data_IF_774527982217
#
_entry.id   IF_774527982217
#
_cell.length_a   1.000
_cell.length_b   1.000
_cell.length_c   1.000
_cell.angle_alpha   90.00
_cell.angle_beta   90.00
_cell.angle_gamma   90.00
#
_symmetry.space_group_name_H-M   'P 1'
#
loop_
_entity.id
_entity.type
_entity.pdbx_description
1 polymer ?
#
# COMPACT_ATOMS: atom_id res chain seq x y z
N UNK A 1 -18.52 -6.46 27.23
CA UNK A 1 -19.69 -7.01 26.47
C UNK A 1 -20.51 -5.58 25.84
N UNK A 2 -20.73 -5.05 26.83
CA UNK A 2 -21.67 -3.84 25.62
C UNK A 2 -21.15 -2.82 24.75
N UNK A 3 -19.60 -2.51 24.21
CA UNK A 3 -19.55 -2.28 23.51
C UNK A 3 -18.86 -2.81 21.92
N UNK A 4 -18.71 -4.34 21.97
CA UNK A 4 -18.99 -5.34 20.77
C UNK A 4 -20.50 -5.30 20.32
N UNK A 5 -21.32 -5.46 21.26
CA UNK A 5 -22.48 -5.13 20.36
C UNK A 5 -23.64 -3.75 19.62
N UNK A 6 -22.39 -2.86 19.93
CA UNK A 6 -23.15 -1.80 19.21
C UNK A 6 -21.78 -1.68 17.79
N UNK A 7 -20.13 -1.86 17.66
CA UNK A 7 -19.27 -2.01 17.09
C UNK A 7 -19.39 -2.95 15.72
N UNK A 8 -19.77 -4.53 16.77
CA UNK A 8 -19.88 -5.43 15.41
C UNK A 8 -21.37 -5.04 14.49
N UNK A 9 -22.14 -4.79 14.86
CA UNK A 9 -23.47 -4.48 13.44
C UNK A 9 -23.27 -3.26 12.78
N UNK A 10 -22.11 -2.04 13.46
CA UNK A 10 -21.56 -1.49 12.04
C UNK A 10 -20.40 -1.73 11.40
N UNK A 11 -19.94 -2.49 11.71
CA UNK A 11 -18.35 -3.29 10.73
C UNK A 11 -19.46 -4.24 9.64
N UNK A 12 -20.39 -4.93 10.46
CA UNK A 12 -21.49 -5.57 8.97
C UNK A 12 -22.19 -4.77 8.18
N UNK A 13 -22.54 -3.75 8.94
CA UNK A 13 -23.33 -2.59 7.88
C UNK A 13 -22.53 -2.14 6.88
N UNK A 14 -21.09 -1.37 6.86
CA UNK A 14 -19.65 -1.46 6.34
C UNK A 14 -19.94 -2.30 5.20
N UNK A 15 -19.16 -2.81 5.91
CA UNK A 15 -18.90 -4.34 5.01
C UNK A 15 -20.45 -5.02 3.93
N UNK A 16 -21.20 -4.65 4.47
CA UNK A 16 -22.24 -5.24 3.57
C UNK A 16 -22.78 -3.86 2.55
N UNK A 17 -22.08 -2.62 2.84
CA UNK A 17 -22.32 -1.18 1.47
C UNK A 17 -21.24 -1.58 0.42
N UNK A 18 -19.90 -1.92 1.32
CA UNK A 18 -18.49 -2.14 0.06
C UNK A 18 -18.81 -3.56 -0.70
N UNK A 19 -19.05 -4.79 -0.64
CA UNK A 19 -19.89 -5.67 -1.03
C UNK A 19 -20.92 -5.21 -2.01
N UNK A 20 -21.81 -4.16 -1.72
CA UNK A 20 -22.78 -3.62 -2.64
C UNK A 20 -22.41 -2.92 -3.43
N UNK A 21 -21.35 -2.41 -2.85
CA UNK A 21 -20.47 -1.64 -4.07
C UNK A 21 -19.64 -2.38 -5.00
N UNK A 22 -19.31 -3.23 -4.75
CA UNK A 22 -18.05 -4.29 -5.46
C UNK A 22 -19.38 -4.85 -6.81
N UNK A 23 -20.26 -4.99 -5.98
CA UNK A 23 -21.26 -5.70 -7.01
C UNK A 23 -21.52 -4.45 -8.23
N UNK A 24 -21.80 -3.30 -7.85
CA UNK A 24 -22.53 -2.15 -8.29
C UNK A 24 -21.28 -1.83 -9.36
N UNK A 25 -20.01 -1.90 -9.53
CA UNK A 25 -19.30 -1.54 -10.46
C UNK A 25 -18.38 -3.11 -10.95
N UNK A 26 -19.29 -4.34 -11.03
CA UNK A 26 -18.80 -5.57 -11.79
C UNK A 26 -17.22 -5.94 -11.45
N UNK A 27 -16.62 -5.90 -10.15
CA UNK A 27 -15.71 -6.18 -9.72
C UNK A 27 -15.88 -7.35 -8.68
N UNK A 28 -16.48 -7.77 -8.86
CA UNK A 28 -17.10 -8.55 -7.47
C UNK A 28 -16.49 -10.29 -7.89
N UNK A 29 -15.93 -10.50 -9.23
CA UNK A 29 -15.71 -11.60 -9.51
C UNK A 29 -14.30 -11.78 -9.83
N UNK A 30 -13.64 -10.10 -9.55
CA UNK A 30 -12.20 -9.65 -9.77
C UNK A 30 -11.53 -9.96 -8.44
N UNK A 31 -11.56 -10.89 -7.23
CA UNK A 31 -11.57 -10.71 -5.89
C UNK A 31 -10.92 -11.92 -5.80
N UNK A 32 -10.06 -12.32 -6.75
CA UNK A 32 -9.24 -13.65 -6.86
C UNK A 32 -8.13 -13.80 -5.61
N UNK A 33 -7.81 -12.54 -5.48
CA UNK A 33 -6.62 -12.33 -4.69
C UNK A 33 -6.84 -12.16 -3.23
N UNK A 34 -8.42 -12.36 -3.04
CA UNK A 34 -9.35 -11.54 -1.55
C UNK A 34 -8.91 -10.36 -1.33
N UNK A 35 -9.30 -9.84 -0.29
CA UNK A 35 -9.36 -8.47 0.45
C UNK A 35 -8.38 -8.20 1.56
N UNK A 36 -7.93 -6.82 1.61
CA UNK A 36 -6.67 -6.31 2.62
C UNK A 36 -7.29 -5.41 3.23
N UNK A 37 -7.86 -5.32 4.28
CA UNK A 37 -8.14 -4.41 5.60
C UNK A 37 -6.76 -3.60 6.26
N UNK A 38 -6.85 -2.03 5.92
CA UNK A 38 -6.04 -2.15 6.41
C UNK A 38 -6.60 -0.45 7.43
N UNK A 39 -5.38 0.56 8.02
CA UNK A 39 -5.83 1.24 9.08
C UNK A 39 -5.95 0.89 9.80
N UNK A 40 -6.34 1.79 11.09
CA UNK A 40 -6.63 1.58 12.61
C UNK A 40 -7.77 0.59 13.15
N UNK A 41 -8.81 1.03 12.00
CA UNK A 41 -9.87 0.20 12.66
C UNK A 41 -9.76 -1.14 12.32
N UNK A 42 -9.04 -1.54 11.10
CA UNK A 42 -8.55 -2.97 10.77
C UNK A 42 -8.05 -3.88 12.20
N UNK A 43 -7.78 -2.81 13.33
CA UNK A 43 -7.31 -3.87 14.48
C UNK A 43 -8.28 -4.48 15.43
N UNK A 44 -9.35 -3.97 15.32
CA UNK A 44 -10.73 -4.51 15.59
C UNK A 44 -10.47 -6.16 15.98
N UNK A 45 -10.75 -6.71 16.94
CA UNK A 45 -10.83 -8.14 16.87
C UNK A 45 -12.15 -8.80 16.65
N UNK A 46 -12.13 -10.20 16.05
CA UNK A 46 -12.82 -10.65 15.26
C UNK A 46 -13.76 -10.20 13.26
N UNK A 47 -12.37 -9.22 13.14
CA UNK A 47 -12.85 -7.71 12.15
C UNK A 47 -12.82 -9.27 10.83
N UNK A 48 -11.75 -9.64 10.77
CA UNK A 48 -10.84 -10.63 9.78
C UNK A 48 -12.17 -11.63 9.34
N UNK A 49 -12.74 -12.52 10.65
CA UNK A 49 -13.40 -13.12 10.51
C UNK A 49 -15.17 -12.72 10.20
N UNK A 50 -15.80 -11.58 10.30
CA UNK A 50 -16.76 -11.03 9.64
C UNK A 50 -16.58 -10.40 8.58
N UNK A 51 -15.20 -10.39 7.93
CA UNK A 51 -15.53 -9.63 6.95
C UNK A 51 -15.14 -10.99 6.03
N UNK A 52 -14.72 -12.18 5.94
CA UNK A 52 -14.51 -13.08 5.91
C UNK A 52 -15.97 -14.10 4.96
N UNK A 53 -16.75 -13.80 6.31
CA UNK A 53 -18.18 -14.03 6.49
C UNK A 53 -19.29 -13.15 5.10
N UNK A 54 -18.41 -11.89 5.33
CA UNK A 54 -19.58 -10.86 4.20
C UNK A 54 -19.13 -10.91 2.71
N UNK A 55 -17.78 -10.90 2.71
CA UNK A 55 -16.92 -11.09 0.86
C UNK A 55 -17.12 -12.00 0.25
N UNK A 56 -17.41 -13.40 1.59
CA UNK A 56 -16.77 -14.47 0.74
C UNK A 56 -15.61 -14.94 -0.22
N UNK A 57 -14.72 -14.19 0.37
CA UNK A 57 -13.32 -14.19 -0.20
C UNK A 57 -12.57 -14.31 0.83
N UNK A 58 -10.85 -14.79 0.92
CA UNK A 58 -10.03 -14.54 1.64
C UNK A 58 -10.03 -13.27 2.31
N UNK A 59 -9.37 -13.07 3.82
CA UNK A 59 -9.34 -11.50 4.29
C UNK A 59 -8.36 -11.54 4.81
N UNK A 60 -7.11 -10.31 4.63
CA UNK A 60 -6.44 -10.23 5.59
C UNK A 60 -6.04 -8.95 5.97
N UNK A 61 -5.21 -8.50 7.29
CA UNK A 61 -4.78 -7.66 7.83
C UNK A 61 -3.20 -7.23 6.97
N UNK A 62 -3.05 -5.96 6.26
CA UNK A 62 -2.56 -5.28 5.57
C UNK A 62 -1.53 -4.20 6.13
N UNK A 63 -0.11 -4.09 6.53
CA UNK A 63 0.49 -3.23 6.63
C UNK A 63 1.44 -2.57 5.84
N UNK A 64 2.03 -1.55 6.06
CA UNK A 64 2.81 -0.58 5.46
C UNK A 64 4.18 -1.77 5.49
N UNK A 65 5.12 -2.20 4.43
CA UNK A 65 6.40 -2.88 4.07
C UNK A 65 7.29 -2.15 3.31
N UNK A 66 8.33 -2.86 2.99
CA UNK A 66 9.36 -2.14 2.11
C UNK A 66 9.81 -0.44 2.72
N UNK A 67 10.00 -0.26 3.97
CA UNK A 67 9.97 0.95 4.72
C UNK A 67 11.66 0.52 5.39
N UNK A 68 13.02 1.31 5.28
CA UNK A 68 13.95 0.93 5.75
C UNK A 68 13.92 1.94 7.16
N UNK A 69 14.69 1.50 7.89
CA UNK A 69 14.97 2.24 9.25
C UNK A 69 14.02 1.72 10.02
N UNK A 70 12.68 3.13 10.31
CA UNK A 70 11.64 2.65 11.28
C UNK A 70 10.83 1.90 11.07
N UNK A 71 11.48 0.36 10.36
CA UNK A 71 10.32 -0.95 9.73
C UNK A 71 9.42 -1.13 10.82
N UNK A 72 9.84 -1.41 11.99
CA UNK A 72 9.52 -1.93 14.15
C UNK A 72 8.10 -0.88 14.12
N UNK A 73 8.36 -0.01 13.93
CA UNK A 73 7.25 1.31 14.05
C UNK A 73 5.81 1.20 12.94
N UNK A 74 6.46 1.12 12.01
CA UNK A 74 5.92 1.68 10.60
C UNK A 74 5.10 -0.06 10.04
N UNK A 75 5.33 -0.67 10.87
CA UNK A 75 4.46 -2.14 10.28
C UNK A 75 3.57 -2.40 11.49
N UNK A 76 2.74 -1.66 10.93
CA UNK A 76 1.02 -1.40 11.52
C UNK A 76 0.33 -0.21 10.60
N UNK A 77 -0.88 -1.43 10.62
CA UNK A 77 -1.98 -0.86 9.91
C UNK A 77 -2.32 0.86 9.85
N UNK A 78 -2.21 1.16 11.02
CA UNK A 78 -2.81 2.59 11.77
C UNK A 78 -1.81 3.48 10.41
N UNK A 79 -0.65 3.16 9.87
CA UNK A 79 0.46 4.11 9.49
C UNK A 79 0.40 3.55 7.63
N UNK A 80 -0.72 2.73 7.28
CA UNK A 80 -0.73 2.63 5.84
C UNK A 80 -1.00 4.07 4.92
N UNK A 81 -1.90 4.48 5.03
CA UNK A 81 -1.85 6.09 4.34
C UNK A 81 -0.67 6.98 4.43
N UNK A 82 -0.04 7.17 5.27
CA UNK A 82 0.87 8.03 5.62
C UNK A 82 2.79 7.87 4.64
N UNK A 83 2.51 6.31 5.27
CA UNK A 83 3.70 5.55 4.47
C UNK A 83 3.48 5.59 2.74
N UNK A 84 2.29 4.99 2.47
CA UNK A 84 1.84 5.12 0.94
C UNK A 84 1.60 6.33 0.79
N UNK A 85 1.34 7.25 1.13
CA UNK A 85 1.60 8.86 0.41
C UNK A 85 3.18 9.13 0.47
N UNK A 86 3.81 8.92 1.33
CA UNK A 86 5.42 8.67 1.43
C UNK A 86 5.93 8.56 -0.19
N UNK A 87 5.79 6.44 -0.16
CA UNK A 87 6.11 6.17 -1.18
C UNK A 87 5.97 6.43 -2.61
N UNK A 88 4.55 6.95 -2.54
CA UNK A 88 4.00 7.87 -4.03
C UNK A 88 4.79 8.94 -4.13
N UNK A 89 4.68 9.93 -3.66
CA UNK A 89 5.90 10.81 -3.72
C UNK A 89 7.26 10.56 -3.97
N UNK A 90 7.76 9.91 -3.64
CA UNK A 90 8.94 9.26 -4.05
C UNK A 90 9.38 8.57 -5.06
N UNK A 91 8.23 7.65 -5.15
CA UNK A 91 8.04 7.36 -6.97
C UNK A 91 8.10 8.25 -7.92
N UNK A 92 7.05 9.03 -7.61
CA UNK A 92 6.86 10.28 -8.40
C UNK A 92 8.12 11.10 -8.69
N UNK A 93 8.48 11.49 -7.94
CA UNK A 93 10.14 12.20 -8.38
C UNK A 93 10.85 11.41 -8.78
N UNK A 94 11.28 10.31 -8.57
CA UNK A 94 11.96 9.55 -9.32
C UNK A 94 11.78 9.41 -11.20
N UNK A 95 10.34 9.02 -10.92
CA UNK A 95 10.26 9.30 -12.85
C UNK A 95 10.28 10.64 -13.05
N UNK A 96 10.08 11.74 -12.53
CA UNK A 96 10.36 13.30 -12.80
C UNK A 96 11.53 13.18 -12.85
N UNK A 97 12.64 12.74 -12.26
CA UNK A 97 14.14 13.14 -12.36
C UNK A 97 14.88 12.46 -13.02
N UNK A 98 13.89 11.92 -14.09
CA UNK A 98 15.16 11.03 -15.19
C UNK A 98 15.84 9.78 -14.68
N UNK A 99 15.88 9.63 -13.58
CA UNK A 99 16.77 8.86 -12.57
C UNK A 99 16.56 7.45 -13.07
N UNK A 100 17.26 6.78 -14.38
CA UNK A 100 17.21 5.88 -14.97
C UNK A 100 18.35 4.74 -14.41
N UNK A 101 17.61 3.68 -13.31
CA UNK A 101 18.03 2.67 -12.50
C UNK A 101 18.82 2.15 -13.32
N UNK A 102 18.68 1.84 -14.63
CA UNK A 102 19.38 1.11 -15.60
C UNK A 102 21.03 1.90 -16.16
N UNK A 103 21.43 2.68 -16.25
CA UNK A 103 22.40 3.39 -16.45
C UNK A 103 23.46 3.36 -15.59
N UNK A 104 24.52 2.11 -16.44
CA UNK A 104 25.40 1.53 -15.94
C UNK A 104 26.28 2.80 -15.12
N UNK A 105 27.12 2.14 -14.07
CA UNK A 105 28.19 3.06 -13.80
C UNK A 105 29.10 3.61 -14.32
N UNK A 106 29.56 2.55 -14.78
CA UNK A 106 30.91 3.25 -16.06
C UNK A 106 30.82 3.94 -17.11
N UNK A 107 29.29 4.14 -17.63
CA UNK A 107 29.25 5.38 -18.42
C UNK A 107 29.49 6.78 -18.29
N UNK A 108 29.11 7.13 -16.70
CA UNK A 108 29.25 8.57 -16.25
C UNK A 108 30.52 8.57 -16.35
N UNK A 109 31.52 8.05 -15.63
CA UNK A 109 32.86 8.06 -15.64
C UNK A 109 33.99 8.36 -17.21
N UNK A 110 33.21 7.57 -18.04
CA UNK A 110 34.28 7.94 -19.36
C UNK A 110 33.44 8.92 -19.91
N UNK A 111 32.43 9.26 -19.18
CA UNK A 111 31.65 10.87 -20.18
C UNK A 111 32.19 12.26 -19.63
N UNK A 112 32.57 12.05 -17.71
CA UNK A 112 32.95 13.04 -17.22
C UNK A 112 34.63 13.27 -18.18
N UNK A 113 35.41 11.95 -17.97
CA UNK A 113 36.86 12.22 -18.63
C UNK A 113 36.76 12.82 -19.68
N UNK A 114 36.04 12.30 -21.01
CA UNK A 114 35.97 12.95 -21.69
C UNK A 114 35.77 14.25 -22.30
N UNK A 115 34.88 14.89 -21.55
CA UNK A 115 34.68 16.12 -21.22
C UNK A 115 35.52 17.20 -21.10
N UNK A 116 36.18 16.45 -19.67
CA UNK A 116 37.52 17.04 -19.55
C UNK A 116 38.32 17.39 -20.33
N UNK A 117 38.92 16.50 -21.02
CA UNK A 117 39.87 16.57 -22.32
C UNK A 117 39.27 17.14 -23.11
N UNK A 118 38.30 17.44 -23.44
CA UNK A 118 37.85 18.18 -24.86
C UNK A 118 37.40 19.73 -24.00
N UNK A 119 37.63 19.83 -22.93
CA UNK A 119 37.72 21.58 -22.43
C UNK A 119 38.55 21.99 -21.94
N UNK A 120 39.99 21.52 -21.90
CA UNK A 120 41.51 21.70 -21.21
C UNK A 120 42.33 21.97 -22.21
N UNK A 121 41.46 21.16 -23.85
CA UNK A 121 42.96 21.25 -25.06
C UNK A 121 42.12 21.73 -26.03
#
# INVERSE_FOLDING_TARGET
QSLAEVVEPRYDELFTLVQAELQRSGFDNLLAAGVVLTGGTSKMEGVVELAEEIFHAPVRIGAPHNVNGLADIVRNPIYSTGVGLLLYGLKQHQEQDGVDPKRDPQIHLVDRVKNWFQGNF
#
